data_IF_698285974581
#
_entry.id   IF_698285974581
#
_cell.length_a   1.000
_cell.length_b   1.000
_cell.length_c   1.000
_cell.angle_alpha   90.00
_cell.angle_beta   90.00
_cell.angle_gamma   90.00
#
_symmetry.space_group_name_H-M   'P 1'
#
loop_
_entity.id
_entity.type
_entity.pdbx_description
1 polymer ?
#
# COMPACT_ATOMS: atom_id res chain seq x y z
N UNK A 1 -14.09 -56.57 4.27
CA UNK A 1 -12.81 -54.94 4.45
C UNK A 1 -12.20 -55.01 3.17
N UNK A 2 -12.31 -53.59 2.58
CA UNK A 2 -12.46 -52.13 3.20
C UNK A 2 -13.35 -51.48 2.47
N UNK A 3 -14.52 -51.41 3.20
CA UNK A 3 -15.57 -50.30 3.11
C UNK A 3 -14.60 -48.92 3.64
N UNK A 4 -13.70 -48.51 3.55
CA UNK A 4 -12.91 -47.37 4.18
C UNK A 4 -11.91 -47.27 2.82
N UNK A 5 -12.15 -47.58 1.99
CA UNK A 5 -10.91 -47.16 0.38
C UNK A 5 -12.12 -46.32 -0.61
N UNK A 6 -13.54 -46.68 -0.43
CA UNK A 6 -14.23 -45.93 -1.38
C UNK A 6 -14.39 -44.53 -0.74
N UNK A 7 -14.91 -44.38 0.72
CA UNK A 7 -14.61 -43.11 1.58
C UNK A 7 -13.25 -42.17 1.29
N UNK A 8 -12.40 -42.45 1.05
CA UNK A 8 -11.23 -41.92 0.29
C UNK A 8 -10.98 -41.20 -0.12
N UNK A 9 -11.88 -41.82 -1.91
CA UNK A 9 -11.24 -41.45 -3.17
C UNK A 9 -13.01 -40.28 -3.45
N UNK A 10 -14.01 -40.50 -2.45
CA UNK A 10 -14.78 -39.55 -2.71
C UNK A 10 -14.85 -38.10 -2.21
N UNK A 11 -14.37 -38.32 -0.90
CA UNK A 11 -13.61 -37.14 -0.34
C UNK A 11 -12.74 -36.05 -1.18
N UNK A 12 -11.77 -36.51 -1.82
CA UNK A 12 -11.27 -36.12 -2.98
C UNK A 12 -11.87 -35.50 -4.20
N UNK A 13 -12.48 -36.07 -4.36
CA UNK A 13 -13.84 -35.45 -5.70
C UNK A 13 -14.79 -34.40 -4.95
N UNK A 14 -15.21 -34.64 -3.21
CA UNK A 14 -16.14 -33.50 -2.91
C UNK A 14 -15.54 -31.80 -2.70
N UNK A 15 -14.06 -31.96 -2.83
CA UNK A 15 -13.43 -30.26 -2.56
C UNK A 15 -13.13 -29.81 -4.15
N UNK A 16 -13.47 -30.62 -5.20
CA UNK A 16 -13.92 -29.43 -5.96
C UNK A 16 -15.02 -28.37 -6.18
N UNK A 17 -15.74 -28.15 -5.18
CA UNK A 17 -16.34 -26.57 -5.48
C UNK A 17 -15.45 -26.13 -4.44
N UNK A 18 -14.48 -25.81 -4.46
CA UNK A 18 -14.16 -24.68 -4.91
C UNK A 18 -14.78 -24.07 -5.91
N UNK A 19 -15.29 -23.05 -5.89
CA UNK A 19 -16.71 -22.68 -6.42
C UNK A 19 -15.39 -21.63 -7.44
N UNK A 20 -14.54 -22.60 -8.33
CA UNK A 20 -13.85 -22.50 -9.91
C UNK A 20 -14.69 -21.89 -11.06
N UNK A 21 -15.22 -20.44 -10.66
CA UNK A 21 -15.78 -19.96 -11.75
C UNK A 21 -14.32 -19.61 -12.72
N UNK A 22 -14.57 -20.47 -13.71
CA UNK A 22 -14.06 -19.65 -14.74
C UNK A 22 -14.62 -18.34 -15.43
N UNK A 23 -14.10 -17.29 -14.87
CA UNK A 23 -14.46 -16.25 -15.06
C UNK A 23 -12.70 -15.03 -15.15
N UNK A 24 -13.44 -14.09 -16.00
CA UNK A 24 -12.82 -13.30 -16.48
C UNK A 24 -12.40 -12.35 -14.86
N UNK A 25 -11.43 -12.58 -15.13
CA UNK A 25 -11.17 -11.24 -13.75
C UNK A 25 -11.21 -9.76 -13.77
N UNK A 26 -12.01 -9.44 -12.97
CA UNK A 26 -12.44 -7.55 -13.25
C UNK A 26 -11.48 -6.87 -11.85
N UNK A 27 -11.06 -6.19 -12.53
CA UNK A 27 -10.37 -4.73 -11.66
C UNK A 27 -9.45 -5.08 -10.86
N UNK A 28 -8.67 -5.49 -11.67
CA UNK A 28 -7.05 -5.96 -11.71
C UNK A 28 -6.21 -7.72 -10.80
N UNK A 29 -5.33 -7.02 -10.82
CA UNK A 29 -4.37 -9.17 -10.34
C UNK A 29 -4.68 -8.68 -8.20
N UNK A 30 -3.67 -9.45 -8.28
CA UNK A 30 -4.12 -9.40 -6.15
C UNK A 30 -4.33 -7.83 -5.68
N UNK A 31 -5.18 -7.63 -4.92
CA UNK A 31 -5.32 -6.78 -4.35
C UNK A 31 -5.88 -6.75 -2.67
N UNK A 32 -5.51 -5.54 -2.18
CA UNK A 32 -5.47 -5.66 -0.45
C UNK A 32 -6.32 -4.37 -0.32
N UNK A 33 -8.05 -4.29 0.54
CA UNK A 33 -8.46 -3.28 1.00
C UNK A 33 -8.60 -3.20 2.59
N UNK A 34 -8.30 -2.40 2.64
CA UNK A 34 -7.97 -2.07 4.56
C UNK A 34 -9.24 -1.00 5.26
N UNK A 35 -9.81 -1.24 6.27
CA UNK A 35 -10.08 -0.13 7.13
C UNK A 35 -9.74 0.24 8.13
N UNK A 36 -9.43 0.78 9.12
CA UNK A 36 -8.79 1.18 10.53
C UNK A 36 -8.87 2.03 10.81
N UNK A 37 -8.11 2.30 12.05
CA UNK A 37 -8.26 3.55 12.79
C UNK A 37 -7.21 4.38 12.67
N UNK A 38 -7.49 5.65 12.13
CA UNK A 38 -5.98 6.64 11.43
C UNK A 38 -5.35 6.80 12.76
N UNK A 39 -6.01 6.58 13.46
CA UNK A 39 -4.82 6.82 15.32
C UNK A 39 -4.89 5.98 16.26
N UNK A 40 -3.93 5.22 16.89
CA UNK A 40 -4.26 4.51 17.89
C UNK A 40 -3.43 4.79 18.54
N UNK A 41 -3.39 4.15 20.27
CA UNK A 41 -2.69 4.44 21.22
C UNK A 41 -1.81 3.07 21.25
N UNK A 42 -0.44 3.72 21.46
CA UNK A 42 0.56 2.97 21.73
C UNK A 42 1.22 3.98 23.37
N UNK A 43 1.38 2.83 24.19
CA UNK A 43 1.35 2.98 25.76
C UNK A 43 0.07 4.43 25.83
N UNK A 44 0.78 5.26 26.28
CA UNK A 44 0.16 6.74 27.03
C UNK A 44 -0.17 7.97 25.62
N UNK A 45 0.53 7.47 24.16
CA UNK A 45 0.59 8.68 23.69
C UNK A 45 -0.75 8.42 22.46
N UNK A 46 -0.71 9.00 21.57
CA UNK A 46 -1.37 8.78 20.67
C UNK A 46 -0.62 8.85 19.38
N UNK A 47 -0.25 7.78 18.06
CA UNK A 47 -0.23 7.73 17.25
C UNK A 47 -0.65 7.53 15.98
N UNK A 48 -0.19 7.82 14.55
CA UNK A 48 -0.71 7.08 13.25
C UNK A 48 -0.47 5.94 13.65
N UNK A 49 -1.65 5.52 12.98
CA UNK A 49 -2.10 3.89 12.47
C UNK A 49 -1.02 3.55 10.99
N UNK A 50 0.33 2.51 11.01
CA UNK A 50 1.05 2.77 9.89
C UNK A 50 0.64 1.12 9.83
N UNK A 51 -0.24 0.44 10.42
CA UNK A 51 -0.23 -1.27 9.94
C UNK A 51 -0.36 -1.17 8.36
N UNK A 52 -1.68 -0.47 7.80
CA UNK A 52 -1.55 -0.27 5.89
C UNK A 52 -0.50 0.03 4.99
N UNK A 53 0.44 0.68 6.18
CA UNK A 53 1.66 0.78 5.33
C UNK A 53 2.47 0.08 4.70
N UNK A 54 3.01 0.33 3.70
CA UNK A 54 4.37 -0.77 3.42
C UNK A 54 5.25 0.22 3.54
N UNK A 55 6.71 -0.48 3.67
CA UNK A 55 7.81 -0.31 3.90
C UNK A 55 8.49 1.46 3.12
N UNK A 56 7.67 0.94 1.46
CA UNK A 56 8.06 2.06 0.26
C UNK A 56 7.01 3.59 0.83
N UNK A 57 5.56 3.19 1.70
CA UNK A 57 4.99 4.33 1.91
C UNK A 57 5.69 5.37 3.08
N UNK A 58 6.47 4.38 3.80
CA UNK A 58 7.11 5.08 5.20
C UNK A 58 7.89 5.80 4.83
N UNK A 59 8.78 5.34 3.53
CA UNK A 59 9.95 6.27 2.53
C UNK A 59 9.72 6.93 2.55
N UNK A 60 8.42 7.25 1.72
CA UNK A 60 7.48 8.73 0.66
C UNK A 60 7.30 9.27 2.02
N UNK A 61 6.16 8.66 3.04
CA UNK A 61 5.04 9.50 4.07
C UNK A 61 6.10 10.02 5.26
N UNK A 62 6.90 9.22 5.82
CA UNK A 62 7.20 8.83 6.84
C UNK A 62 5.83 8.05 7.78
N UNK A 63 6.17 8.45 9.20
CA UNK A 63 5.51 7.95 10.07
C UNK A 63 3.83 8.87 10.19
N UNK A 64 3.27 9.78 9.61
CA UNK A 64 2.14 10.63 9.29
C UNK A 64 1.33 9.69 8.27
N UNK A 65 -0.11 10.39 8.15
CA UNK A 65 -1.17 9.94 7.36
C UNK A 65 -1.50 11.34 6.60
N UNK A 66 -2.20 11.04 5.32
CA UNK A 66 -2.75 12.48 4.99
C UNK A 66 -3.61 12.48 4.33
N UNK A 67 -4.86 13.24 4.14
CA UNK A 67 -5.82 13.19 3.79
C UNK A 67 -6.10 11.94 2.18
N UNK A 68 -5.39 12.51 1.48
CA UNK A 68 -4.98 11.93 0.03
C UNK A 68 -3.09 11.35 0.22
N UNK A 69 -3.05 10.19 -0.39
CA UNK A 69 -2.01 9.38 -1.00
C UNK A 69 -2.28 8.89 -1.73
N UNK A 70 -1.32 8.56 -2.59
CA UNK A 70 -1.05 7.86 -3.71
C UNK A 70 0.59 7.36 -4.06
N UNK A 71 0.49 5.97 -4.24
CA UNK A 71 1.88 5.46 -4.47
C UNK A 71 1.59 4.68 -5.96
N UNK A 72 2.61 4.62 -7.00
CA UNK A 72 2.82 3.41 -7.68
C UNK A 72 3.86 3.30 -7.54
N UNK A 73 4.35 2.16 -7.66
CA UNK A 73 5.23 1.40 -7.95
C UNK A 73 5.63 0.36 -9.08
N UNK A 74 6.18 0.74 -9.93
CA UNK A 74 7.00 -0.02 -11.67
C UNK A 74 7.75 -1.26 -10.97
N UNK A 75 7.40 -2.64 -11.73
CA UNK A 75 9.09 -3.39 -11.77
C UNK A 75 10.40 -3.11 -12.36
N UNK A 76 9.83 -2.19 -12.73
CA UNK A 76 11.11 -1.35 -14.04
C UNK A 76 11.62 -0.46 -13.92
N UNK A 77 10.83 0.84 -13.69
CA UNK A 77 11.25 2.23 -13.90
C UNK A 77 11.01 2.54 -11.88
N UNK A 78 10.76 1.72 -10.81
CA UNK A 78 10.85 2.31 -9.30
C UNK A 78 9.78 2.66 -9.33
N UNK A 79 9.70 3.80 -8.42
CA UNK A 79 8.06 3.67 -8.01
C UNK A 79 7.88 5.58 -7.60
N UNK A 80 6.66 5.73 -7.75
CA UNK A 80 6.56 7.68 -7.41
C UNK A 80 5.06 7.74 -6.48
N UNK A 81 5.56 8.67 -6.15
CA UNK A 81 4.41 9.06 -5.05
C UNK A 81 3.69 10.54 -4.60
N UNK A 82 2.54 10.29 -4.36
CA UNK A 82 1.82 11.66 -3.80
C UNK A 82 1.37 12.05 -2.44
N UNK A 83 1.43 13.27 -1.67
CA UNK A 83 -0.20 13.22 -0.90
C UNK A 83 -0.16 14.98 -0.84
N UNK A 84 -1.37 14.80 -0.64
CA UNK A 84 -1.87 15.97 -0.50
C UNK A 84 -1.95 16.42 0.79
N UNK A 85 -1.75 18.11 1.19
CA UNK A 85 -0.87 18.43 2.66
C UNK A 85 -1.72 19.92 2.68
N UNK A 86 -1.99 20.08 3.98
CA UNK A 86 -2.65 21.65 4.29
C UNK A 86 -1.21 22.70 3.80
N UNK A 87 -1.59 23.66 3.80
CA UNK A 87 -0.49 24.96 3.08
C UNK A 87 -0.76 25.45 4.72
N UNK A 88 0.01 25.48 5.20
CA UNK A 88 -0.61 26.35 6.93
C UNK A 88 -0.21 27.83 6.93
N UNK A 89 0.14 28.63 5.41
CA UNK A 89 0.23 29.76 5.17
C UNK A 89 -0.81 30.89 4.82
N UNK A 90 -1.68 29.62 3.77
CA UNK A 90 -2.85 30.79 3.10
C UNK A 90 -4.11 29.69 3.20
N UNK A 91 -3.97 28.77 3.48
CA UNK A 91 -5.26 27.77 3.45
C UNK A 91 -5.60 27.01 2.16
N UNK A 92 -4.67 27.17 1.32
CA UNK A 92 -4.50 26.38 0.03
C UNK A 92 -4.58 24.58 0.39
N UNK A 93 -4.56 24.25 -0.39
CA UNK A 93 -3.80 22.59 -0.12
C UNK A 93 -2.05 22.59 -1.31
N UNK A 94 -1.19 21.87 -0.33
CA UNK A 94 -0.09 21.70 -1.35
C UNK A 94 -0.13 20.23 -1.79
N UNK A 95 -0.07 19.74 -3.30
CA UNK A 95 0.56 18.48 -3.77
C UNK A 95 1.75 17.88 -3.64
N UNK A 96 2.62 17.35 -2.71
CA UNK A 96 3.88 16.84 -2.38
C UNK A 96 4.44 15.53 -3.14
N UNK A 97 4.88 15.70 -4.42
CA UNK A 97 5.64 15.11 -4.75
C UNK A 97 6.69 13.85 -4.77
N UNK A 98 7.24 12.72 -4.97
CA UNK A 98 8.46 11.96 -4.89
C UNK A 98 8.50 11.03 -6.15
N UNK A 99 9.89 10.84 -5.83
CA UNK A 99 10.36 9.81 -7.25
C UNK A 99 11.62 9.08 -6.50
N UNK A 100 11.80 7.85 -6.65
CA UNK A 100 12.70 6.57 -6.91
C UNK A 100 12.68 6.20 -8.03
N UNK A 101 13.02 6.57 -9.14
CA UNK A 101 13.64 6.20 -10.55
C UNK A 101 14.23 4.93 -10.93
N UNK A 102 14.85 4.46 -9.30
CA UNK A 102 15.64 2.97 -9.61
C UNK A 102 15.29 2.32 -8.78
N UNK A 103 14.69 1.08 -9.70
CA UNK A 103 14.45 0.17 -9.15
C UNK A 103 14.92 -1.25 -8.46
N UNK A 104 15.86 -0.96 -9.16
CA UNK A 104 17.18 -2.15 -8.54
C UNK A 104 17.47 -1.62 -7.02
N UNK A 105 17.72 -0.36 -6.64
CA UNK A 105 17.79 0.33 -5.59
C UNK A 105 16.99 0.25 -4.77
N UNK A 106 15.41 0.80 -5.08
CA UNK A 106 14.36 0.15 -4.40
C UNK A 106 14.47 -0.65 -3.94
N UNK A 107 14.31 -1.97 -4.20
CA UNK A 107 14.29 -3.72 -3.69
C UNK A 107 15.50 -3.54 -2.85
N UNK A 108 16.92 -3.41 -2.90
CA UNK A 108 17.39 -3.10 -2.24
C UNK A 108 16.97 -2.63 -0.52
N UNK A 109 16.74 -1.19 -1.09
CA UNK A 109 16.32 -0.47 0.38
C UNK A 109 15.40 -1.49 1.03
N UNK A 110 13.88 -1.91 0.16
CA UNK A 110 13.11 -2.46 0.95
C UNK A 110 13.54 -4.06 1.54
N UNK A 111 14.48 -4.39 0.98
CA UNK A 111 14.67 -6.11 1.49
C UNK A 111 15.72 -5.67 2.95
N UNK A 112 16.72 -4.55 2.81
CA UNK A 112 17.16 -4.12 3.87
C UNK A 112 16.37 -3.46 4.75
N UNK A 113 15.56 -2.72 4.90
CA UNK A 113 14.50 -2.05 5.83
C UNK A 113 13.59 -3.36 6.12
N UNK A 114 13.10 -4.34 5.60
CA UNK A 114 12.14 -5.20 5.71
C UNK A 114 13.03 -6.37 6.56
N UNK A 115 14.51 -6.30 6.76
CA UNK A 115 15.13 -7.19 7.83
C UNK A 115 15.48 -6.97 8.82
N UNK A 116 15.16 -5.34 8.73
CA UNK A 116 14.92 -4.73 10.74
C UNK A 116 13.74 -4.16 11.24
N UNK A 117 12.65 -4.05 10.27
CA UNK A 117 11.77 -4.56 11.38
C UNK A 117 10.50 -5.70 11.23
N UNK A 118 10.83 -6.42 10.04
CA UNK A 118 10.28 -7.27 10.35
C UNK A 118 10.45 -8.53 11.44
N UNK A 119 9.70 -8.98 12.29
CA UNK A 119 10.14 -10.11 13.20
C UNK A 119 10.31 -11.11 12.68
N UNK A 120 11.47 -11.68 13.60
CA UNK A 120 11.90 -13.47 13.16
C UNK A 120 10.71 -14.04 13.86
N UNK A 121 9.99 -15.23 13.44
CA UNK A 121 8.81 -15.97 13.43
C UNK A 121 9.58 -17.10 13.27
N UNK A 122 9.51 -18.34 15.08
CA UNK A 122 10.57 -19.13 14.76
C UNK A 122 9.03 -20.07 14.90
N UNK A 123 9.13 -21.52 13.81
CA UNK A 123 7.82 -22.18 13.64
C UNK A 123 7.86 -23.23 15.26
N UNK A 124 6.94 -23.74 15.64
CA UNK A 124 7.21 -24.09 16.96
C UNK A 124 7.79 -25.71 17.13
N UNK A 125 8.13 -26.32 16.13
CA UNK A 125 9.00 -27.56 15.58
C UNK A 125 10.05 -27.39 16.21
N UNK A 126 10.24 -26.28 15.56
CA UNK A 126 12.26 -25.59 15.98
C UNK A 126 12.29 -25.15 17.82
N UNK A 127 11.36 -24.57 18.27
CA UNK A 127 11.80 -24.59 19.72
C UNK A 127 12.12 -25.24 20.28
N UNK A 128 11.87 -26.75 19.83
CA UNK A 128 11.93 -28.19 20.95
C UNK A 128 12.95 -28.78 20.28
N UNK A 129 13.73 -28.19 19.23
CA UNK A 129 14.59 -29.22 18.60
C UNK A 129 16.29 -28.46 18.93
N UNK A 130 17.26 -29.18 18.83
CA UNK A 130 18.82 -28.85 19.32
C UNK A 130 18.88 -28.16 18.36
N UNK A 131 18.42 -27.61 17.18
CA UNK A 131 18.95 -26.93 15.84
C UNK A 131 18.93 -24.99 16.50
N UNK A 132 18.44 -24.96 17.55
CA UNK A 132 18.42 -23.59 17.81
C UNK A 132 19.31 -23.24 19.32
N UNK A 133 20.08 -22.68 19.50
CA UNK A 133 20.46 -22.48 20.74
C UNK A 133 19.97 -21.52 21.55
N UNK A 134 19.96 -21.45 22.90
CA UNK A 134 19.53 -20.63 23.92
C UNK A 134 20.18 -18.86 23.33
N UNK A 135 21.29 -18.99 22.99
CA UNK A 135 21.86 -17.31 22.46
C UNK A 135 21.33 -17.18 20.92
N UNK A 136 20.64 -18.04 20.57
CA UNK A 136 20.08 -17.71 19.13
C UNK A 136 18.78 -17.22 19.72
N UNK A 137 18.11 -17.65 20.18
CA UNK A 137 16.66 -17.54 20.87
C UNK A 137 17.27 -15.56 21.58
N UNK A 138 17.96 -15.24 22.12
CA UNK A 138 18.18 -13.87 22.89
C UNK A 138 18.50 -12.92 21.77
N UNK A 139 18.98 -13.75 20.65
CA UNK A 139 19.37 -12.60 19.52
C UNK A 139 18.41 -12.15 18.64
N UNK A 140 17.13 -13.29 18.82
CA UNK A 140 16.15 -13.16 17.55
C UNK A 140 14.67 -12.22 18.77
N UNK A 141 14.82 -12.67 20.26
CA UNK A 141 14.03 -11.54 21.37
C UNK A 141 14.55 -10.04 21.19
N UNK A 142 15.68 -9.75 20.72
CA UNK A 142 16.44 -8.36 21.09
C UNK A 142 16.05 -8.02 19.31
N UNK A 143 16.01 -8.54 18.50
CA UNK A 143 15.57 -8.61 16.91
C UNK A 143 14.24 -7.94 17.34
N UNK A 144 13.42 -8.32 17.88
CA UNK A 144 12.28 -8.20 18.08
C UNK A 144 11.82 -7.11 18.70
N UNK A 145 11.82 -7.19 19.79
CA UNK A 145 11.77 -6.10 20.16
C UNK A 145 12.62 -4.63 19.65
N UNK A 146 13.66 -4.77 19.08
CA UNK A 146 14.09 -3.48 18.41
C UNK A 146 12.93 -3.61 17.10
N UNK A 147 12.66 -4.45 16.26
CA UNK A 147 11.54 -4.14 15.24
C UNK A 147 10.66 -3.60 15.01
N UNK A 148 9.96 -3.90 16.75
CA UNK A 148 8.47 -3.17 16.67
C UNK A 148 8.64 -2.19 17.02
N UNK A 149 9.41 -1.56 17.92
CA UNK A 149 9.58 -0.33 18.07
C UNK A 149 10.15 0.53 17.04
N UNK A 150 10.68 0.28 15.87
CA UNK A 150 11.13 0.77 14.39
C UNK A 150 9.91 0.99 13.80
N UNK A 151 8.95 -0.08 14.18
CA UNK A 151 7.50 0.75 12.75
C UNK A 151 7.20 1.57 13.64
N UNK A 152 7.36 2.83 14.33
CA UNK A 152 7.03 4.46 14.99
C UNK A 152 8.06 4.84 14.68
N UNK A 153 9.06 4.90 14.27
CA UNK A 153 10.41 5.99 13.91
C UNK A 153 10.94 6.27 12.81
N UNK A 154 10.49 7.24 12.83
CA UNK A 154 10.92 8.04 11.00
C UNK A 154 12.23 7.84 10.94
N UNK A 155 13.46 7.59 11.63
CA UNK A 155 14.76 7.93 11.66
C UNK A 155 15.28 6.75 10.85
N UNK A 156 14.76 5.45 10.60
CA UNK A 156 14.87 4.07 10.31
C UNK A 156 14.68 4.62 8.56
N UNK A 157 13.46 5.33 8.11
CA UNK A 157 13.26 5.70 6.75
C UNK A 157 13.74 6.88 5.98
N UNK A 158 14.17 7.55 6.90
CA UNK A 158 14.12 9.21 6.32
C UNK A 158 15.35 9.31 5.70
N UNK A 159 16.44 8.67 6.02
CA UNK A 159 17.61 8.46 5.07
C UNK A 159 17.39 7.75 3.77
N UNK A 160 16.36 7.05 3.73
CA UNK A 160 16.05 6.67 2.11
C UNK A 160 15.18 7.70 1.23
N UNK A 161 14.67 8.70 2.02
CA UNK A 161 13.27 10.00 1.75
C UNK A 161 13.52 10.01 0.02
N UNK A 162 13.57 10.09 -1.16
CA UNK A 162 13.58 11.31 -1.99
C UNK A 162 13.20 12.75 -1.44
N UNK A 163 13.93 13.81 -2.01
CA UNK A 163 13.51 15.08 -2.16
C UNK A 163 12.06 15.30 -2.48
N UNK A 164 11.06 16.01 -1.87
CA UNK A 164 9.77 16.19 -2.04
C UNK A 164 9.73 17.72 -3.34
N UNK A 165 9.03 17.67 -3.94
CA UNK A 165 8.71 18.87 -4.69
C UNK A 165 7.37 19.27 -3.93
N UNK A 166 6.99 20.00 -4.13
CA UNK A 166 5.67 20.54 -3.27
C UNK A 166 5.17 22.08 -4.26
N UNK A 167 3.57 21.66 -4.76
CA UNK A 167 2.99 22.50 -5.65
C UNK A 167 2.11 22.70 -5.21
N UNK A 168 1.72 23.83 -5.02
CA UNK A 168 0.20 24.68 -4.88
C UNK A 168 -1.08 24.04 -5.72
N UNK A 169 -2.16 23.70 -5.04
CA UNK A 169 -3.29 23.04 -5.95
C UNK A 169 -4.25 24.03 -4.79
N UNK A 170 -5.48 24.46 -5.91
CA UNK A 170 -6.97 24.60 -5.34
C UNK A 170 -7.63 23.76 -3.99
N UNK A 171 -7.89 24.06 -3.46
CA UNK A 171 -8.48 23.57 -2.01
C UNK A 171 -9.84 22.91 -2.91
N UNK A 172 -10.52 23.39 -4.27
CA UNK A 172 -11.44 22.64 -4.76
C UNK A 172 -10.87 21.01 -5.60
N UNK A 173 -9.82 21.03 -6.16
CA UNK A 173 -8.66 20.40 -6.94
C UNK A 173 -8.55 19.08 -6.03
N UNK A 174 -8.24 19.71 -4.62
CA UNK A 174 -7.71 18.73 -3.69
C UNK A 174 -8.87 17.97 -3.07
N UNK A 175 -10.12 18.58 -2.69
CA UNK A 175 -11.26 18.01 -2.48
C UNK A 175 -11.96 16.89 -3.31
N UNK A 176 -11.95 17.16 -4.77
CA UNK A 176 -12.28 16.23 -5.39
C UNK A 176 -11.44 14.87 -5.85
N UNK A 177 -10.09 15.17 -5.69
CA UNK A 177 -9.11 14.06 -5.60
C UNK A 177 -9.89 13.16 -4.39
N UNK A 178 -9.51 13.90 -3.32
CA UNK A 178 -10.37 13.04 -2.10
C UNK A 178 -11.49 12.05 -2.54
N UNK A 179 -12.19 13.15 -2.73
CA UNK A 179 -13.93 12.56 -3.23
C UNK A 179 -13.42 11.22 -3.89
N UNK A 180 -13.13 11.37 -5.05
CA UNK A 180 -12.82 10.00 -6.05
C UNK A 180 -12.05 9.24 -5.70
N UNK A 181 -11.05 9.21 -4.59
CA UNK A 181 -10.33 7.86 -3.92
C UNK A 181 -11.15 7.58 -3.19
N UNK A 182 -12.28 8.61 -2.37
CA UNK A 182 -13.20 7.80 -0.65
C UNK A 182 -14.11 7.01 -1.67
N UNK A 183 -15.01 7.34 -2.78
CA UNK A 183 -15.45 6.12 -4.37
C UNK A 183 -14.67 5.24 -4.33
N UNK A 184 -13.64 5.08 -4.97
CA UNK A 184 -12.95 4.13 -5.45
C UNK A 184 -12.80 3.51 -4.82
N UNK A 185 -11.91 3.57 -3.14
CA UNK A 185 -12.18 2.91 -2.16
C UNK A 185 -13.22 2.21 -2.03
N UNK A 186 -14.26 2.40 -1.71
CA UNK A 186 -15.28 2.49 -1.03
C UNK A 186 -16.64 1.41 -2.06
N UNK A 187 -16.19 1.71 -2.86
CA UNK A 187 -17.35 0.80 -4.34
C UNK A 187 -15.95 -0.48 -4.19
N UNK A 188 -14.96 -0.65 -4.73
CA UNK A 188 -13.96 -1.19 -5.36
C UNK A 188 -14.75 -2.27 -4.88
N UNK A 189 -14.67 -3.72 -5.87
CA UNK A 189 -14.91 -5.02 -5.67
C UNK A 189 -14.25 -5.80 -6.95
N UNK A 190 -13.55 -6.73 -6.55
CA UNK A 190 -12.79 -7.72 -7.06
C UNK A 190 -13.63 -8.81 -7.59
N UNK A 191 -13.77 -9.26 -8.75
CA UNK A 191 -13.98 -10.53 -9.24
C UNK A 191 -13.17 -11.54 -10.05
N UNK A 192 -13.69 -12.72 -10.08
CA UNK A 192 -12.70 -13.92 -11.01
C UNK A 192 -11.97 -14.23 -10.50
N UNK A 193 -11.02 -15.33 -10.96
CA UNK A 193 -9.71 -15.51 -10.55
C UNK A 193 -8.36 -14.92 -10.84
N UNK A 194 -7.65 -13.98 -10.06
CA UNK A 194 -6.51 -12.93 -11.33
C UNK A 194 -5.68 -14.03 -11.45
N UNK A 195 -5.03 -13.87 -12.81
CA UNK A 195 -3.75 -15.00 -13.58
C UNK A 195 -2.66 -14.39 -12.72
N UNK A 196 -1.68 -15.58 -12.35
CA UNK A 196 -0.45 -15.46 -11.82
C UNK A 196 0.78 -14.39 -12.71
N UNK A 197 0.50 -13.44 -12.00
CA UNK A 197 1.39 -12.12 -12.23
C UNK A 197 2.22 -11.69 -11.38
N UNK A 198 3.85 -11.57 -12.26
CA UNK A 198 5.37 -11.98 -11.72
C UNK A 198 5.74 -10.68 -11.90
N UNK A 199 5.38 -10.04 -12.99
CA UNK A 199 5.90 -8.36 -13.11
C UNK A 199 4.75 -7.62 -13.46
N UNK A 200 4.82 -6.04 -14.26
CA UNK A 200 4.24 -5.23 -14.08
C UNK A 200 4.35 -4.13 -12.90
N UNK A 201 3.03 -3.58 -12.71
CA UNK A 201 2.94 -2.41 -11.75
C UNK A 201 1.96 -2.66 -10.29
N UNK A 202 2.42 -1.89 -9.11
CA UNK A 202 1.11 -1.98 -8.23
C UNK A 202 0.70 -0.47 -7.79
N UNK A 203 -0.53 0.04 -7.67
CA UNK A 203 -1.20 1.02 -7.04
C UNK A 203 -1.34 1.20 -5.67
N UNK A 204 -1.16 2.23 -4.98
CA UNK A 204 -2.04 2.36 -3.51
C UNK A 204 -2.29 3.57 -3.30
N UNK A 205 -3.99 3.35 -3.25
CA UNK A 205 -4.85 4.79 -3.03
C UNK A 205 -5.37 4.87 -1.81
N UNK A 206 -4.45 5.89 -0.69
CA UNK A 206 -5.01 5.58 0.69
C UNK A 206 -5.82 6.90 1.01
N UNK A 207 -7.15 7.43 1.64
CA UNK A 207 -7.35 8.31 2.19
C UNK A 207 -7.61 8.30 3.96
N UNK A 208 -7.54 9.27 4.70
CA UNK A 208 -8.11 9.12 5.96
C UNK A 208 -9.36 9.83 5.89
N UNK A 209 -10.69 9.19 6.34
CA UNK A 209 -12.15 9.13 6.30
C UNK A 209 -12.57 9.34 7.51
N UNK A 210 -12.65 10.77 8.21
CA UNK A 210 -12.97 10.95 9.63
C UNK A 210 -12.03 10.53 10.52
N UNK A 211 -12.18 9.41 11.62
CA UNK A 211 -11.47 8.85 12.25
C UNK A 211 -10.49 7.30 11.66
N UNK A 212 -10.93 7.23 10.51
CA UNK A 212 -10.72 5.68 9.52
C UNK A 212 -9.24 6.10 8.94
N UNK A 213 -8.12 5.24 8.65
CA UNK A 213 -7.48 5.05 7.70
C UNK A 213 -8.23 4.24 6.25
N UNK A 214 -8.34 4.62 5.30
CA UNK A 214 -8.71 3.70 4.36
C UNK A 214 -7.46 3.45 3.23
N UNK A 215 -6.93 2.57 2.73
CA UNK A 215 -5.98 1.82 1.95
C UNK A 215 -6.42 0.90 1.10
N UNK A 216 -6.32 0.98 -0.35
CA UNK A 216 -6.79 0.11 -1.39
C UNK A 216 -5.47 0.16 -2.53
N UNK A 217 -5.15 -1.31 -2.26
CA UNK A 217 -3.27 -1.59 -3.15
C UNK A 217 -4.24 -2.75 -4.19
N UNK A 218 -3.37 -2.09 -5.24
CA UNK A 218 -4.42 -3.03 -6.41
C UNK A 218 -2.86 -3.28 -7.62
N UNK A 219 -2.57 -4.58 -7.58
CA UNK A 219 -1.61 -4.66 -8.98
C UNK A 219 -2.05 -4.90 -10.02
N UNK A 220 -1.50 -4.33 -10.82
CA UNK A 220 -2.55 -4.41 -12.40
C UNK A 220 -3.60 -3.84 -12.52
N UNK A 221 -4.11 -2.36 -12.20
CA UNK A 221 -5.31 -1.94 -11.98
C UNK A 221 -5.91 -1.86 -13.05
N UNK A 222 -7.67 -1.85 -12.94
CA UNK A 222 -7.87 -1.86 -14.20
C UNK A 222 -9.63 -0.97 -14.13
N UNK A 223 -10.09 -1.01 -15.12
CA UNK A 223 -11.46 0.05 -15.11
C UNK A 223 -11.20 1.35 -14.51
N UNK A 224 -12.29 1.40 -13.65
CA UNK A 224 -11.59 2.89 -12.84
C UNK A 224 -10.60 3.14 -12.28
N UNK A 225 -10.23 1.38 -11.32
CA UNK A 225 -8.78 2.59 -10.32
C UNK A 225 -8.12 2.48 -11.43
N UNK A 226 -7.68 1.97 -13.39
CA UNK A 226 -6.75 2.29 -13.55
C UNK A 226 -6.80 3.87 -14.12
N UNK A 227 -8.28 4.34 -14.46
CA UNK A 227 -8.58 5.71 -14.85
C UNK A 227 -8.08 6.57 -13.69
N UNK A 228 -8.58 6.05 -12.58
CA UNK A 228 -7.74 6.96 -11.23
C UNK A 228 -6.46 6.63 -11.10
N UNK A 229 -5.65 5.99 -11.72
CA UNK A 229 -4.19 5.82 -11.62
C UNK A 229 -3.41 6.49 -12.51
N UNK A 230 -4.30 6.72 -13.54
CA UNK A 230 -3.63 7.19 -15.07
C UNK A 230 -3.90 8.56 -14.39
N UNK A 231 -4.54 9.38 -14.20
CA UNK A 231 -4.88 10.41 -13.53
C UNK A 231 -3.85 10.85 -12.38
N UNK A 232 -3.92 10.01 -11.22
CA UNK A 232 -2.69 10.07 -10.47
C UNK A 232 -1.49 10.49 -10.80
N UNK A 233 -1.16 9.68 -12.31
CA UNK A 233 0.27 9.48 -12.59
C UNK A 233 0.71 10.38 -13.49
N UNK A 234 -0.23 11.06 -14.49
CA UNK A 234 -0.37 12.29 -15.35
C UNK A 234 -0.08 13.52 -14.36
N UNK A 235 -0.88 13.76 -13.15
CA UNK A 235 -0.20 14.70 -11.47
C UNK A 235 1.37 14.52 -11.32
N UNK A 236 1.73 13.96 -11.26
CA UNK A 236 2.85 13.31 -11.10
C UNK A 236 3.80 13.85 -12.21
N UNK A 237 3.79 13.54 -13.30
CA UNK A 237 4.18 14.02 -14.80
C UNK A 237 4.41 15.24 -14.78
N UNK A 238 3.02 16.03 -14.60
CA UNK A 238 2.85 17.52 -15.23
C UNK A 238 3.44 18.38 -14.05
N UNK A 239 3.58 18.19 -12.75
CA UNK A 239 4.44 18.78 -11.71
C UNK A 239 5.90 19.04 -11.60
N UNK A 240 6.27 17.52 -12.30
CA UNK A 240 7.90 17.55 -12.21
C UNK A 240 8.09 18.15 -13.35
N UNK A 241 7.51 17.96 -14.36
CA UNK A 241 7.34 19.50 -15.65
C UNK A 241 7.21 20.52 -15.42
N UNK A 242 6.67 21.28 -14.75
CA UNK A 242 6.29 22.37 -14.25
C UNK A 242 5.20 23.16 -15.01
N UNK A 243 4.67 21.80 -15.76
CA UNK A 243 3.36 21.73 -16.79
C UNK A 243 1.95 21.67 -16.36
N UNK A 244 1.54 21.65 -15.09
CA UNK A 244 0.60 21.19 -13.86
C UNK A 244 -0.67 22.39 -14.81
N UNK A 245 -1.94 21.66 -14.94
CA UNK A 245 -3.02 22.43 -15.33
C UNK A 245 -4.43 22.40 -14.22
N UNK A 246 -4.41 22.22 -13.87
CA UNK A 246 -5.78 21.91 -12.96
C UNK A 246 -7.15 21.92 -13.43
N UNK A 247 -7.64 22.81 -14.91
CA UNK A 247 -8.28 22.77 -15.48
C UNK A 247 -8.60 21.09 -15.96
N UNK A 248 -7.33 20.67 -16.30
CA UNK A 248 -7.09 19.62 -17.36
C UNK A 248 -8.10 17.94 -16.25
N UNK A 249 -7.73 18.46 -14.79
CA UNK A 249 -7.88 17.51 -14.06
C UNK A 249 -9.05 17.49 -13.50
N UNK A 250 -9.78 18.19 -13.29
CA UNK A 250 -10.97 19.04 -13.32
C UNK A 250 -12.02 17.74 -14.25
N UNK A 251 -11.89 17.80 -15.53
CA UNK A 251 -12.94 17.91 -16.66
C UNK A 251 -12.57 16.02 -16.39
N UNK A 252 -11.30 15.56 -16.36
CA UNK A 252 -10.99 14.10 -16.54
C UNK A 252 -11.44 13.35 -15.37
N UNK A 253 -11.47 14.07 -13.84
CA UNK A 253 -12.25 13.46 -12.69
C UNK A 253 -13.41 13.20 -12.96
N UNK A 254 -13.87 14.39 -13.27
CA UNK A 254 -15.55 14.61 -13.56
C UNK A 254 -16.12 13.55 -14.44
N UNK A 255 -15.03 12.86 -15.50
CA UNK A 255 -15.80 11.76 -16.33
C UNK A 255 -15.84 10.43 -15.68
N UNK A 256 -15.12 10.02 -13.97
CA UNK A 256 -15.01 9.03 -13.45
C UNK A 256 -16.23 8.90 -12.82
N UNK A 257 -17.08 7.80 -13.13
CA UNK A 257 -18.28 7.45 -12.58
C UNK A 257 -18.04 6.35 -11.73
N UNK A 258 -18.31 6.29 -10.09
CA UNK A 258 -17.74 5.28 -9.64
C UNK A 258 -19.31 4.97 -8.64
#
# INVERSE_FOLDING_TARGET
>A
MNKSFIVFVLIMFLNENIFSQEAEHINGGSFSKKIEYNIIVAGNDHCYNLEGKSILDRIFFGITNSPVEFVIKSSFDGASAFRIVDNSSDSSSLIEIMYLPDSEKLFEMERILSAQVNRILIPGELLNSTSLTISDMEKIKKHNDVAELSLYRDDLYKPYRPQSISFKISTDLSQKLYSKMVMLINNFRAEGIPPIISDGHAVTFRCVVKDELWTLNIRIPQNKALLLSEICEQILVDVKANEFNESKYFKSLDQLDF
#
